data_IF_520268320513
#
_entry.id   IF_520268320513
#
_cell.length_a   1.000
_cell.length_b   1.000
_cell.length_c   1.000
_cell.angle_alpha   90.00
_cell.angle_beta   90.00
_cell.angle_gamma   90.00
#
_symmetry.space_group_name_H-M   'P 1'
#
loop_
_entity.id
_entity.type
_entity.pdbx_description
1 polymer ?
#
# COMPACT_ATOMS: atom_id res chain seq x y z
N UNK A 1 15.56 -5.10 1.22
CA UNK A 1 16.02 -3.95 0.74
C UNK A 1 14.53 -3.91 -0.22
N UNK A 2 14.63 -2.12 -0.51
CA UNK A 2 13.99 -1.03 -1.21
C UNK A 2 14.12 -1.39 -2.80
N UNK A 3 13.76 -1.55 -3.44
CA UNK A 3 13.18 -1.87 -4.69
C UNK A 3 12.20 -0.73 -5.57
N UNK A 4 12.90 0.10 -6.80
CA UNK A 4 11.65 1.02 -7.54
C UNK A 4 10.71 0.00 -8.16
N UNK A 5 9.59 0.38 -7.84
CA UNK A 5 8.63 -0.54 -8.55
C UNK A 5 8.03 0.33 -9.84
N UNK A 6 7.83 1.57 -9.22
CA UNK A 6 7.45 2.22 -10.49
C UNK A 6 7.53 4.30 -10.36
N UNK A 7 7.64 4.46 -11.87
CA UNK A 7 8.16 5.94 -11.74
C UNK A 7 6.66 6.76 -12.62
N UNK A 8 6.24 7.46 -11.73
CA UNK A 8 5.00 7.96 -12.32
C UNK A 8 4.93 9.70 -11.90
N UNK A 9 4.05 10.13 -12.63
CA UNK A 9 3.49 11.77 -12.33
C UNK A 9 3.91 12.18 -10.64
N UNK A 10 4.33 13.21 -10.18
CA UNK A 10 4.28 13.62 -9.26
C UNK A 10 2.64 14.20 -8.57
N UNK A 11 2.04 14.23 -9.42
CA UNK A 11 0.25 14.54 -9.34
C UNK A 11 -0.48 13.05 -9.22
N UNK A 12 0.22 11.81 -9.64
CA UNK A 12 0.03 10.60 -9.41
C UNK A 12 0.60 10.36 -8.27
N UNK A 13 1.34 10.21 -7.51
CA UNK A 13 1.95 10.35 -6.59
C UNK A 13 1.16 11.05 -5.41
N UNK A 14 0.62 12.15 -5.55
CA UNK A 14 -0.11 12.81 -4.79
C UNK A 14 -1.55 12.44 -4.60
N UNK A 15 -1.99 11.95 -5.41
CA UNK A 15 -3.71 11.51 -5.98
C UNK A 15 -3.54 10.17 -5.19
N UNK A 16 -2.63 9.29 -5.19
CA UNK A 16 -2.35 7.68 -4.24
C UNK A 16 -2.53 8.13 -2.95
N UNK A 17 -1.69 9.29 -2.70
CA UNK A 17 -1.52 9.89 -1.10
C UNK A 17 -2.79 9.76 -0.71
N UNK A 18 -3.48 10.94 -1.28
CA UNK A 18 -4.59 11.25 -1.00
C UNK A 18 -5.69 10.06 -1.24
N UNK A 19 -5.82 9.27 -1.74
CA UNK A 19 -6.88 8.49 -2.19
C UNK A 19 -6.42 7.70 -0.79
N UNK A 20 -5.53 7.09 -0.41
CA UNK A 20 -5.19 6.30 0.60
C UNK A 20 -4.94 7.14 1.86
N UNK A 21 -4.81 8.18 2.25
CA UNK A 21 -5.34 8.80 3.44
C UNK A 21 -6.50 8.96 3.67
N UNK A 22 -7.51 9.06 2.53
CA UNK A 22 -9.32 9.23 2.58
C UNK A 22 -9.68 7.48 2.99
N UNK A 23 -9.10 6.57 2.80
CA UNK A 23 -9.10 5.15 2.70
C UNK A 23 -8.38 4.33 4.22
N UNK A 24 -8.29 5.18 5.27
CA UNK A 24 -7.18 4.60 6.26
C UNK A 24 -8.53 3.71 6.33
N UNK A 25 -7.45 2.88 7.68
CA UNK A 25 -8.34 2.10 8.56
C UNK A 25 -9.65 2.26 9.60
N UNK A 26 -9.11 3.81 9.75
CA UNK A 26 -9.83 4.04 10.58
C UNK A 26 -11.51 4.78 9.86
N UNK A 27 -10.97 4.97 8.74
CA UNK A 27 -12.31 5.33 7.74
C UNK A 27 -13.43 4.16 7.46
N UNK A 28 -12.83 2.57 7.53
CA UNK A 28 -13.10 1.62 7.42
C UNK A 28 -11.76 1.22 5.78
N UNK A 29 -11.26 1.98 5.16
CA UNK A 29 -10.19 1.27 4.61
C UNK A 29 -9.12 0.12 5.02
N UNK A 30 -7.92 0.00 4.42
CA UNK A 30 -7.28 -0.73 4.50
C UNK A 30 -5.80 0.14 4.66
N UNK A 31 -5.67 1.47 4.75
CA UNK A 31 -4.28 1.71 4.61
C UNK A 31 -3.81 2.67 6.18
N UNK A 32 -2.83 2.97 6.11
CA UNK A 32 -1.98 3.96 6.96
C UNK A 32 -1.40 4.72 6.26
N UNK A 33 -1.06 5.91 6.61
CA UNK A 33 -0.50 7.17 6.09
C UNK A 33 0.48 7.02 6.57
N UNK A 34 1.91 7.66 6.60
CA UNK A 34 3.20 8.71 7.26
C UNK A 34 3.76 8.95 6.36
N UNK A 35 3.11 10.58 6.75
CA UNK A 35 4.37 11.27 5.83
C UNK A 35 5.66 11.54 6.58
N UNK A 36 7.07 11.80 6.00
CA UNK A 36 8.07 12.03 6.77
C UNK A 36 7.83 13.61 7.67
N UNK A 37 9.08 13.82 8.05
CA UNK A 37 8.90 14.95 8.83
C UNK A 37 8.46 16.42 8.23
N UNK A 38 9.38 16.00 6.70
CA UNK A 38 9.29 17.61 5.68
C UNK A 38 8.16 17.43 4.70
N UNK A 39 7.16 16.27 4.85
CA UNK A 39 6.01 15.72 4.12
C UNK A 39 6.51 15.69 2.14
N UNK A 40 7.89 15.38 2.25
CA UNK A 40 8.36 15.08 1.09
C UNK A 40 8.40 13.37 -0.06
N UNK A 41 8.43 12.74 1.31
CA UNK A 41 8.01 11.43 1.00
C UNK A 41 6.94 10.59 1.82
N UNK A 42 5.97 9.67 1.65
CA UNK A 42 5.20 8.92 2.11
C UNK A 42 5.09 7.76 2.29
N UNK A 43 5.16 7.21 4.07
CA UNK A 43 5.14 5.66 3.87
C UNK A 43 3.74 4.95 3.82
N UNK A 44 3.40 4.33 3.00
CA UNK A 44 2.08 3.78 2.87
C UNK A 44 1.82 2.39 3.57
N UNK A 45 1.49 1.85 4.40
CA UNK A 45 1.29 0.49 5.06
C UNK A 45 -0.10 0.13 4.08
N UNK A 46 -0.25 -1.10 3.41
CA UNK A 46 -1.43 -1.93 3.49
C UNK A 46 -1.60 -3.09 4.52
N UNK A 47 -3.01 -3.20 4.54
CA UNK A 47 -3.17 -3.77 5.69
C UNK A 47 -4.15 -5.26 5.38
N UNK A 48 -4.48 -6.31 5.63
CA UNK A 48 -5.48 -7.42 5.55
C UNK A 48 -6.64 -6.74 5.62
N UNK A 49 -7.73 -7.74 4.55
CA UNK A 49 -8.59 -7.72 4.65
C UNK A 49 -8.99 -8.39 5.33
N UNK A 50 -9.35 -9.11 6.66
CA UNK A 50 -9.68 -9.97 7.45
C UNK A 50 -11.54 -9.49 7.95
N UNK A 51 -12.12 -10.17 7.14
CA UNK A 51 -13.62 -10.31 7.94
C UNK A 51 -13.89 -11.32 8.92
N UNK A 52 -12.81 -12.00 9.79
CA UNK A 52 -13.22 -12.81 10.56
C UNK A 52 -12.89 -12.42 11.88
N UNK A 53 -13.55 -12.20 12.36
CA UNK A 53 -13.46 -11.79 14.17
C UNK A 53 -12.73 -10.45 14.24
N UNK A 54 -13.39 -9.30 15.08
CA UNK A 54 -13.08 -8.20 15.39
C UNK A 54 -11.89 -8.43 16.75
N UNK A 55 -10.93 -9.57 16.41
CA UNK A 55 -9.78 -9.21 18.09
C UNK A 55 -8.67 -10.01 16.68
N UNK A 56 -8.71 -10.14 15.74
CA UNK A 56 -7.92 -10.63 14.64
C UNK A 56 -7.70 -8.81 14.20
N UNK A 57 -6.28 -8.33 15.10
CA UNK A 57 -5.77 -7.28 14.31
C UNK A 57 -5.34 -7.36 12.89
N UNK A 58 -5.59 -6.37 12.34
CA UNK A 58 -5.50 -6.07 10.70
C UNK A 58 -3.95 -6.34 10.69
N UNK A 59 -3.64 -6.59 9.96
CA UNK A 59 -2.23 -7.46 9.90
C UNK A 59 -1.26 -6.56 8.75
N UNK A 60 -0.42 -5.81 9.14
CA UNK A 60 0.23 -5.16 7.61
C UNK A 60 0.74 -6.63 6.58
N UNK A 61 0.38 -6.57 5.72
CA UNK A 61 0.67 -7.13 4.60
C UNK A 61 2.00 -6.59 3.66
N UNK A 62 2.30 -5.29 3.96
CA UNK A 62 3.36 -4.59 3.71
C UNK A 62 3.37 -2.84 3.47
N UNK A 63 4.58 -2.45 3.04
CA UNK A 63 4.26 -1.00 2.46
C UNK A 63 4.93 -1.02 1.51
N UNK A 64 4.67 0.58 0.91
CA UNK A 64 5.13 1.02 -0.27
C UNK A 64 5.33 2.44 0.01
N UNK A 65 6.44 3.10 -0.60
CA UNK A 65 7.42 4.02 -0.17
C UNK A 65 7.18 5.00 -1.49
N UNK A 66 6.03 6.28 -1.19
CA UNK A 66 6.26 7.10 -2.08
C UNK A 66 7.23 8.27 -1.87
N UNK A 67 8.25 8.74 -3.15
CA UNK A 67 9.20 9.40 -3.30
C UNK A 67 10.48 9.68 -1.85
N UNK A 68 9.86 8.45 -1.79
CA UNK A 68 11.00 7.65 -0.75
C UNK A 68 12.80 7.99 -1.94
N UNK A 69 12.70 7.58 -2.98
CA UNK A 69 14.27 7.23 -3.84
C UNK A 69 14.51 8.45 -4.85
N UNK A 70 12.88 9.24 -4.60
CA UNK A 70 12.90 10.38 -5.61
C UNK A 70 12.08 11.03 -5.60
N UNK A 71 11.74 12.26 -6.61
CA UNK A 71 9.67 12.77 -6.46
C UNK A 71 9.26 11.92 -7.63
N UNK A 72 8.60 11.39 -7.51
CA UNK A 72 7.48 10.69 -8.67
C UNK A 72 7.98 9.47 -8.67
N UNK A 73 8.77 8.56 -7.66
CA UNK A 73 9.75 7.19 -7.06
C UNK A 73 8.47 6.29 -6.57
N UNK A 74 7.92 5.32 -6.89
CA UNK A 74 7.22 4.25 -6.05
C UNK A 74 8.11 3.16 -5.79
N UNK A 75 8.63 3.08 -4.36
CA UNK A 75 9.41 1.40 -4.05
C UNK A 75 8.97 0.97 -3.05
N UNK A 76 8.98 -0.72 -2.99
CA UNK A 76 8.52 -1.38 -2.14
C UNK A 76 9.28 -2.04 -2.04
N UNK A 77 9.53 -2.46 -0.04
CA UNK A 77 10.59 -3.53 0.16
C UNK A 77 10.11 -4.91 -0.02
N UNK A 78 11.11 -5.91 -1.12
CA UNK A 78 10.74 -6.71 -1.05
C UNK A 78 11.52 -7.85 -0.45
N UNK A 79 12.16 -7.52 0.67
CA UNK A 79 12.43 -8.64 1.97
C UNK A 79 11.74 -7.64 3.47
N UNK A 80 10.34 -8.48 3.69
CA UNK A 80 10.26 -7.84 5.06
C UNK A 80 10.63 -8.95 5.72
N UNK A 81 11.59 -8.71 6.85
CA UNK A 81 11.47 -9.78 7.54
C UNK A 81 10.65 -10.19 9.15
N UNK A 82 9.55 -9.77 8.70
CA UNK A 82 8.10 -10.51 9.01
C UNK A 82 7.52 -11.66 8.39
N UNK A 83 8.20 -11.63 7.08
CA UNK A 83 7.94 -12.87 7.09
C UNK A 83 8.80 -14.00 6.28
N UNK A 84 8.50 -14.83 7.38
CA UNK A 84 9.84 -15.74 7.61
C UNK A 84 10.36 -17.14 6.16
N UNK A 85 9.34 -16.54 5.31
CA UNK A 85 9.38 -17.40 3.90
C UNK A 85 9.56 -16.90 2.67
N UNK A 86 10.28 -17.82 1.52
CA UNK A 86 10.19 -17.34 0.18
C UNK A 86 8.74 -16.82 -0.35
N UNK A 87 7.99 -18.39 -0.08
CA UNK A 87 7.10 -18.14 -0.58
C UNK A 87 6.08 -17.04 -0.02
N UNK A 88 5.62 -17.10 1.40
CA UNK A 88 4.89 -15.63 1.79
C UNK A 88 5.58 -14.72 1.19
N UNK A 89 6.90 -14.49 0.97
CA UNK A 89 7.72 -12.73 1.08
C UNK A 89 7.22 -12.54 -1.02
N UNK A 90 7.02 -13.83 -1.41
CA UNK A 90 6.85 -12.98 -3.30
C UNK A 90 4.80 -12.94 -2.91
N UNK A 91 4.55 -13.67 -2.41
CA UNK A 91 2.91 -13.08 -2.12
C UNK A 91 2.33 -12.01 -2.25
N UNK A 92 3.20 -11.74 -0.70
CA UNK A 92 2.98 -10.15 -0.30
C UNK A 92 3.40 -9.08 -1.26
N UNK A 93 4.69 -9.17 -1.23
CA UNK A 93 5.05 -8.15 -2.74
C UNK A 93 4.00 -8.39 -3.84
N UNK A 94 3.67 -9.31 -4.14
CA UNK A 94 2.26 -9.33 -5.46
C UNK A 94 1.29 -8.79 -4.93
N UNK A 95 0.97 -8.81 -4.13
CA UNK A 95 -0.32 -8.03 -3.36
C UNK A 95 -0.08 -6.35 -3.64
N UNK A 96 1.08 -6.32 -2.67
CA UNK A 96 1.57 -4.48 -2.74
C UNK A 96 1.49 -3.73 -4.45
N UNK A 97 1.80 -4.79 -5.26
CA UNK A 97 2.11 -4.08 -6.63
C UNK A 97 1.43 -4.44 -7.13
N UNK A 98 0.05 -4.86 -6.74
CA UNK A 98 -1.33 -5.23 -7.35
C UNK A 98 -2.29 -4.18 -6.86
N UNK A 99 -2.10 -3.34 -5.34
CA UNK A 99 -2.64 -2.56 -5.28
C UNK A 99 -1.87 -0.92 -5.55
N UNK A 100 -0.71 -0.97 -5.99
CA UNK A 100 -0.46 0.16 -6.60
C UNK A 100 -0.64 0.47 -8.12
N UNK A 101 -1.12 -0.85 -8.64
CA UNK A 101 -1.09 -0.85 -10.09
C UNK A 101 -2.59 -0.25 -10.21
N UNK A 102 -3.60 -0.87 -9.16
CA UNK A 102 -5.30 -0.52 -9.02
C UNK A 102 -5.43 0.98 -8.38
N UNK A 103 -4.13 1.21 -7.81
CA UNK A 103 -4.31 3.07 -7.52
C UNK A 103 -3.80 3.54 -8.64
N UNK A 104 -2.88 3.37 -9.23
CA UNK A 104 -2.81 4.25 -10.23
C UNK A 104 -4.06 4.20 -11.82
N UNK A 105 -4.38 3.04 -11.56
CA UNK A 105 -5.98 2.81 -12.41
C UNK A 105 -7.03 3.56 -12.09
N UNK A 106 -7.47 3.56 -10.97
CA UNK A 106 -8.98 3.41 -10.22
C UNK A 106 -8.77 5.13 -9.22
N UNK A 107 -7.51 5.06 -8.22
CA UNK A 107 -7.55 5.71 -7.42
C UNK A 107 -8.06 7.19 -7.80
N UNK A 108 -8.73 7.39 -8.27
CA UNK A 108 -8.99 9.20 -8.62
C UNK A 108 -10.53 9.30 -7.54
N UNK A 109 -10.30 10.65 -7.00
CA UNK A 109 -11.55 11.05 -6.27
C UNK A 109 -12.42 10.60 -6.03
N UNK A 110 -13.74 10.27 -5.55
CA UNK A 110 -14.56 9.82 -5.47
C UNK A 110 -14.89 8.68 -5.53
N UNK A 111 -14.15 7.90 -6.15
CA UNK A 111 -14.00 6.30 -6.86
C UNK A 111 -14.25 6.02 -5.34
N UNK A 112 -15.13 4.77 -5.24
CA UNK A 112 -14.84 3.52 -4.16
C UNK A 112 -14.09 2.14 -4.70
N UNK A 113 -12.78 1.82 -4.16
CA UNK A 113 -12.41 0.75 -4.42
C UNK A 113 -12.69 -0.31 -3.52
N UNK A 114 -13.00 -1.39 -4.24
CA UNK A 114 -13.56 -2.19 -3.08
C UNK A 114 -12.25 -3.74 -3.30
N UNK A 115 -11.40 -3.24 -2.17
CA UNK A 115 -9.98 -4.09 -2.19
C UNK A 115 -10.06 -5.61 -1.35
N UNK A 116 -11.39 -5.52 -0.89
CA UNK A 116 -11.88 -6.83 -0.23
C UNK A 116 -12.31 -8.47 -1.07
N UNK A 117 -12.43 -7.86 -2.12
CA UNK A 117 -12.47 -9.02 -3.58
C UNK A 117 -10.60 -9.66 -3.80
N UNK A 118 -9.92 -9.03 -3.31
CA UNK A 118 -8.84 -8.96 -4.28
C UNK A 118 -8.10 -10.30 -3.42
N UNK A 119 -8.07 -11.23 -3.83
CA UNK A 119 -7.79 -12.72 -3.48
C UNK A 119 -6.16 -12.43 -2.87
N UNK A 120 -5.38 -11.42 -3.00
CA UNK A 120 -3.98 -11.28 -2.84
C UNK A 120 -4.07 -10.45 -1.54
N UNK A 121 -5.18 -9.97 -1.00
CA UNK A 121 -5.12 -9.38 0.24
C UNK A 121 -6.09 -10.26 1.81
N UNK A 122 -6.07 -11.29 1.05
CA UNK A 122 -6.70 -12.53 2.04
C UNK A 122 -5.72 -13.18 2.63
N UNK A 123 -5.28 -13.09 3.89
CA UNK A 123 -3.89 -13.60 4.16
C UNK A 123 -4.40 -13.75 5.77
#
# INVERSE_FOLDING_TARGET
>A
VHSVYRTVSLEDVLRIVDFCGSQTIKNGGLFEVYPDPERNSFIIIVNSCSTLDSKERLRPLGAFYCNYAGPGVITIEEEDPHFDGVDSRGKHVTAIKQVIDILLAEGFPGVKINFNELPALKF
#
